data_IF_383670064912
#
_entry.id   IF_383670064912
#
_cell.length_a   1.000
_cell.length_b   1.000
_cell.length_c   1.000
_cell.angle_alpha   90.00
_cell.angle_beta   90.00
_cell.angle_gamma   90.00
#
_symmetry.space_group_name_H-M   'P 1'
#
loop_
_entity.id
_entity.type
_entity.pdbx_description
1 polymer ?
#
# COMPACT_ATOMS: atom_id res chain seq x y z
N UNK A 1 0.89 19.06 -13.79
CA UNK A 1 1.19 18.42 -14.07
C UNK A 1 1.95 17.38 -13.30
N UNK A 2 1.80 15.80 -14.09
CA UNK A 2 1.23 14.54 -12.82
C UNK A 2 3.04 14.01 -13.00
N UNK A 3 3.32 13.68 -11.60
CA UNK A 3 4.55 12.82 -11.27
C UNK A 3 4.30 12.20 -10.39
N UNK A 4 4.72 10.64 -11.62
CA UNK A 4 4.79 9.52 -11.46
C UNK A 4 4.80 9.36 -9.63
N UNK A 5 4.38 7.96 -9.05
CA UNK A 5 4.69 7.62 -8.12
C UNK A 5 5.12 6.07 -8.28
N UNK A 6 6.58 5.95 -8.52
CA UNK A 6 7.27 4.99 -8.83
C UNK A 6 8.17 4.61 -7.84
N UNK A 7 8.28 3.51 -6.50
CA UNK A 7 8.77 4.12 -5.44
C UNK A 7 9.02 2.56 -4.94
N UNK A 8 10.49 2.17 -5.83
CA UNK A 8 11.63 1.11 -5.21
C UNK A 8 12.50 1.76 -5.18
N UNK A 9 13.97 1.49 -4.12
CA UNK A 9 14.22 0.14 -3.25
C UNK A 9 15.09 0.74 -2.35
N UNK A 10 15.31 0.54 -1.24
CA UNK A 10 16.75 -0.32 -0.27
C UNK A 10 17.78 0.54 -0.17
N UNK A 11 18.70 0.57 1.08
CA UNK A 11 19.87 -0.25 1.12
C UNK A 11 20.89 0.82 2.53
N UNK A 12 20.25 0.05 3.72
CA UNK A 12 21.05 0.22 4.89
C UNK A 12 21.31 1.64 5.41
N UNK A 13 21.08 1.79 7.04
CA UNK A 13 21.26 2.92 7.98
C UNK A 13 20.11 3.95 8.37
N UNK A 14 19.10 3.15 8.50
CA UNK A 14 18.29 4.25 9.79
C UNK A 14 17.08 4.84 9.01
N UNK A 15 17.11 4.91 7.87
CA UNK A 15 16.16 5.69 7.17
C UNK A 15 15.56 4.86 6.36
N UNK A 16 13.87 4.43 5.89
CA UNK A 16 13.68 3.61 4.99
C UNK A 16 12.15 3.92 4.08
N UNK A 17 12.05 4.21 3.19
CA UNK A 17 11.05 4.82 2.51
C UNK A 17 9.90 3.50 1.78
N UNK A 18 9.00 3.98 2.00
CA UNK A 18 7.63 3.13 1.40
C UNK A 18 6.25 3.73 0.31
N UNK A 19 5.60 3.82 -0.59
CA UNK A 19 4.67 4.44 -0.83
C UNK A 19 3.35 3.28 -0.99
N UNK A 20 2.66 4.00 -0.26
CA UNK A 20 1.13 3.37 0.80
C UNK A 20 -0.04 4.13 -0.29
N UNK A 21 -1.08 3.47 -0.93
CA UNK A 21 -2.27 3.93 -1.05
C UNK A 21 -2.45 5.19 0.09
N UNK A 22 -2.88 6.07 0.01
CA UNK A 22 -4.00 7.27 0.98
C UNK A 22 -5.22 6.07 0.86
N UNK A 23 -5.88 6.72 2.27
CA UNK A 23 -7.08 6.37 2.79
C UNK A 23 -8.26 6.12 1.37
N UNK A 24 -8.36 7.42 0.72
CA UNK A 24 -9.02 7.51 -0.82
C UNK A 24 -8.92 6.48 -1.85
N UNK A 25 -7.91 5.96 -1.25
CA UNK A 25 -6.91 5.23 -3.04
C UNK A 25 -7.13 5.89 -4.10
N UNK A 26 -6.88 7.23 -3.96
CA UNK A 26 -6.80 7.75 -5.06
C UNK A 26 -5.16 8.71 -5.35
N UNK A 27 -4.35 8.27 -4.47
CA UNK A 27 -2.79 8.40 -5.24
C UNK A 27 -2.15 7.84 -3.89
N UNK A 28 -0.66 7.72 -4.14
CA UNK A 28 0.33 6.75 -3.45
C UNK A 28 0.46 8.32 -2.55
N UNK A 29 1.07 8.06 -1.60
CA UNK A 29 1.65 8.88 -0.62
C UNK A 29 3.51 8.09 -0.50
N UNK A 30 4.45 8.68 -0.31
CA UNK A 30 5.72 8.28 -0.10
C UNK A 30 5.56 8.43 1.97
N UNK A 31 6.11 7.14 2.51
CA UNK A 31 6.18 7.33 3.76
C UNK A 31 7.41 7.14 4.22
N UNK A 32 8.40 7.92 4.87
CA UNK A 32 9.31 7.97 5.37
C UNK A 32 9.43 7.22 6.74
N UNK A 33 10.25 6.36 7.07
CA UNK A 33 10.12 5.60 8.25
C UNK A 33 11.32 5.42 9.07
N UNK A 34 11.74 6.15 10.45
CA UNK A 34 12.66 5.51 10.64
C UNK A 34 12.72 4.18 11.81
N UNK A 35 11.64 3.75 11.83
CA UNK A 35 11.25 2.54 12.45
C UNK A 35 11.64 1.35 12.10
N UNK A 36 11.96 0.16 13.00
CA UNK A 36 12.01 -1.30 12.86
C UNK A 36 11.00 -1.81 11.36
N UNK A 37 11.54 -2.25 10.88
CA UNK A 37 10.67 -3.07 9.84
C UNK A 37 9.44 -3.71 10.61
N UNK A 38 8.28 -3.50 9.97
CA UNK A 38 6.97 -3.71 9.85
C UNK A 38 7.18 -5.19 9.33
N UNK A 39 6.35 -6.37 10.22
CA UNK A 39 5.63 -7.40 9.58
C UNK A 39 4.06 -7.22 9.42
N UNK A 40 4.11 -6.96 7.56
CA UNK A 40 2.75 -7.12 6.80
C UNK A 40 2.23 -8.60 7.04
N UNK A 41 0.85 -8.87 7.69
CA UNK A 41 0.10 -10.01 7.90
C UNK A 41 -0.24 -10.61 6.64
N UNK A 42 -0.51 -11.44 6.08
CA UNK A 42 -1.23 -12.02 5.14
C UNK A 42 -2.57 -11.72 5.31
N UNK A 43 -3.15 -11.14 3.95
CA UNK A 43 -4.38 -10.82 3.14
C UNK A 43 -4.31 -10.07 3.57
N UNK A 44 -3.57 -8.92 4.36
CA UNK A 44 -3.58 -7.34 4.06
C UNK A 44 -3.16 -7.04 3.44
N UNK A 45 -3.49 -5.62 3.16
CA UNK A 45 -2.41 -4.70 1.98
C UNK A 45 -2.28 -3.20 3.00
N UNK A 46 -1.18 -2.35 3.12
CA UNK A 46 -1.63 -1.39 3.47
C UNK A 46 -2.26 -0.29 3.09
N UNK A 47 -2.22 0.82 3.60
CA UNK A 47 -2.65 2.11 3.05
C UNK A 47 -2.20 3.29 4.46
N UNK A 48 -1.97 4.88 3.87
CA UNK A 48 -1.85 5.75 4.86
C UNK A 48 -2.89 6.52 5.30
N UNK A 49 -3.40 6.90 6.23
CA UNK A 49 -4.39 7.97 6.63
C UNK A 49 -3.52 9.22 7.14
N UNK A 50 -3.80 10.12 6.14
CA UNK A 50 -2.70 11.19 6.27
C UNK A 50 -2.72 12.21 7.56
N UNK A 51 -4.48 12.31 7.94
CA UNK A 51 -4.76 13.06 9.32
C UNK A 51 -3.90 12.83 10.47
N UNK A 52 -3.82 11.71 10.78
CA UNK A 52 -3.37 11.07 12.21
C UNK A 52 -1.48 10.22 11.72
N UNK A 53 -1.35 10.68 10.60
CA UNK A 53 0.06 9.82 9.74
C UNK A 53 0.51 8.62 10.22
N UNK A 54 -1.12 7.72 10.66
CA UNK A 54 -1.30 6.19 10.87
C UNK A 54 -0.79 5.20 9.23
N UNK A 55 -0.54 3.86 9.52
CA UNK A 55 -0.84 3.40 8.39
C UNK A 55 -1.47 1.63 9.01
N UNK A 56 -2.31 1.73 8.27
CA UNK A 56 -3.68 0.58 8.24
C UNK A 56 -3.61 -0.32 7.14
N UNK A 57 -4.41 -1.28 7.75
CA UNK A 57 -4.51 -2.45 6.98
C UNK A 57 -5.64 -2.43 6.29
N UNK A 58 -5.82 -2.85 5.06
CA UNK A 58 -7.19 -3.34 4.00
C UNK A 58 -7.01 -4.93 3.99
N UNK A 59 -8.05 -5.34 3.59
CA UNK A 59 -8.30 -6.50 3.67
C UNK A 59 -8.37 -6.98 1.99
N UNK A 60 -7.29 -7.73 1.25
CA UNK A 60 -7.05 -7.87 0.11
C UNK A 60 -7.57 -9.18 -0.34
N UNK A 61 -8.69 -9.78 0.76
CA UNK A 61 -8.92 -11.27 0.48
C UNK A 61 -10.21 -11.29 -0.96
N UNK A 62 -10.87 -9.95 -1.17
CA UNK A 62 -11.58 -10.14 -2.51
C UNK A 62 -10.82 -9.84 -3.65
N UNK A 63 -9.41 -9.89 -3.61
CA UNK A 63 -8.81 -8.96 -5.23
C UNK A 63 -8.98 -10.32 -6.16
N UNK A 64 -9.21 -10.47 -7.00
CA UNK A 64 -8.57 -10.89 -8.09
C UNK A 64 -7.02 -12.05 -8.29
N UNK A 65 -6.46 -11.35 -7.82
CA UNK A 65 -4.73 -11.48 -7.71
C UNK A 65 -4.44 -10.49 -7.30
N UNK A 66 -2.89 -11.07 -6.81
CA UNK A 66 -1.91 -10.27 -6.00
C UNK A 66 -1.90 -9.75 -4.38
N UNK A 67 -3.36 -10.18 -4.14
CA UNK A 67 -3.61 -10.75 -2.45
C UNK A 67 -2.32 -12.25 -1.81
N UNK A 68 -1.70 -11.48 -1.05
CA UNK A 68 -0.20 -12.65 -0.70
C UNK A 68 -1.17 -12.92 0.65
N UNK A 69 -0.45 -14.62 0.50
CA UNK A 69 -1.36 -15.75 1.48
C UNK A 69 -0.09 -15.65 2.73
N UNK A 70 1.04 -15.09 2.76
CA UNK A 70 2.18 -15.19 4.01
C UNK A 70 2.85 -14.02 3.94
N UNK A 71 2.91 -14.05 5.34
CA UNK A 71 3.27 -12.61 5.90
C UNK A 71 4.56 -12.41 5.44
N UNK A 72 5.02 -11.08 5.40
CA UNK A 72 6.26 -10.71 5.02
C UNK A 72 6.82 -9.25 5.44
N UNK A 73 8.25 -8.87 5.83
CA UNK A 73 8.66 -7.45 5.96
C UNK A 73 8.00 -6.20 5.24
N UNK A 74 7.82 -4.93 5.59
CA UNK A 74 7.90 -4.34 5.14
C UNK A 74 8.66 -3.48 4.03
N UNK A 75 9.80 -3.93 4.01
CA UNK A 75 10.86 -3.66 2.92
C UNK A 75 10.93 -4.76 1.59
N UNK A 76 10.32 -5.64 1.89
CA UNK A 76 10.04 -6.38 0.82
C UNK A 76 8.17 -5.76 0.08
N UNK A 77 7.50 -4.98 0.87
CA UNK A 77 6.02 -4.72 0.32
C UNK A 77 6.35 -4.31 -1.59
N UNK A 78 7.42 -4.19 -1.82
CA UNK A 78 7.55 -4.12 -3.19
C UNK A 78 6.98 -4.96 -4.20
N UNK A 79 7.63 -6.26 -3.55
CA UNK A 79 6.75 -7.70 -4.47
C UNK A 79 5.73 -7.84 -4.40
N UNK A 80 4.86 -7.20 -4.15
CA UNK A 80 3.13 -7.27 -3.65
C UNK A 80 2.65 -5.68 -4.24
N UNK A 81 2.89 -5.47 -5.90
CA UNK A 81 2.40 -4.41 -6.87
C UNK A 81 0.96 -4.08 -6.76
N UNK A 82 0.09 -5.36 -6.33
CA UNK A 82 -1.01 -5.51 -6.02
C UNK A 82 -1.77 -4.41 -5.49
N UNK A 83 -0.72 -4.15 -3.88
CA UNK A 83 -1.13 -3.55 -2.91
C UNK A 83 -0.72 -2.32 -3.38
N UNK A 84 -0.55 -1.44 -4.23
CA UNK A 84 0.05 -0.11 -4.74
C UNK A 84 -0.90 0.07 -5.86
N UNK A 85 -1.34 -1.02 -6.95
CA UNK A 85 -2.26 -0.46 -7.75
C UNK A 85 -3.52 -0.01 -7.15
N UNK A 86 -4.51 1.50 -7.46
CA UNK A 86 -4.90 1.71 -7.26
C UNK A 86 -5.62 2.89 -8.12
N UNK A 87 -7.23 2.74 -8.48
CA UNK A 87 -8.13 3.68 -9.60
C UNK A 87 -9.14 3.77 -9.33
N UNK A 88 -9.75 5.02 -9.29
CA UNK A 88 -11.29 5.41 -8.85
C UNK A 88 -11.47 5.01 -7.65
N UNK A 89 -10.26 5.51 -6.49
CA UNK A 89 -11.06 5.22 -5.43
C UNK A 89 -10.95 3.61 -4.54
N UNK A 90 -10.03 2.57 -5.62
CA UNK A 90 -10.28 1.18 -5.56
C UNK A 90 -8.95 0.76 -5.48
N UNK A 91 -8.70 -0.72 -5.19
CA UNK A 91 -7.58 -1.43 -5.64
C UNK A 91 -7.77 -1.87 -7.36
N UNK A 92 -7.06 -1.98 -7.91
CA UNK A 92 -7.16 -2.34 -9.37
C UNK A 92 -7.32 -4.43 -9.61
N UNK A 93 -6.95 -4.54 -8.43
CA UNK A 93 -7.05 -6.03 -8.39
C UNK A 93 -8.44 -6.11 -7.69
N UNK A 94 -9.24 -5.35 -7.07
CA UNK A 94 -10.47 -5.90 -6.79
C UNK A 94 -11.85 -5.25 -7.60
N UNK A 95 -12.18 -6.25 -8.40
CA UNK A 95 -13.06 -5.27 -9.31
C UNK A 95 -14.58 -5.67 -8.67
N UNK A 96 -14.67 -6.16 -7.66
CA UNK A 96 -16.22 -6.30 -6.87
C UNK A 96 -15.67 -5.02 -5.84
N UNK A 97 -15.15 -4.01 -5.96
CA UNK A 97 -14.64 -2.78 -5.56
C UNK A 97 -15.63 -1.44 -5.75
N UNK A 98 -16.87 -1.27 -5.57
CA UNK A 98 -17.84 -0.18 -5.97
C UNK A 98 -17.64 1.21 -5.64
N UNK A 99 -16.54 2.55 -5.49
CA UNK A 99 -17.23 3.36 -5.23
C UNK A 99 -18.83 3.88 -5.93
N UNK A 100 -19.43 3.89 -4.45
CA UNK A 100 -21.21 4.15 -4.73
C UNK A 100 -20.62 5.67 -4.97
N UNK A 101 -21.16 6.92 -5.89
CA UNK A 101 -20.97 7.83 -6.42
C UNK A 101 -21.90 8.18 -5.07
N UNK A 102 -21.67 9.00 -4.07
CA UNK A 102 -22.42 10.14 -3.09
C UNK A 102 -22.17 10.90 -3.46
#
# INVERSE_FOLDING_TARGET
MERNVICFKLQQAYNGYMCLPNQQLTKLLELCYTERLIRIQDGVCLYLVKRVSKVNGYNCSHFMYGCHTSSYLSNRIFEHPACASIGDGCFLAEPSCKRLYV
#
